data_IF_532093281287
#
_entry.id   IF_532093281287
#
_cell.length_a   1.000
_cell.length_b   1.000
_cell.length_c   1.000
_cell.angle_alpha   90.00
_cell.angle_beta   90.00
_cell.angle_gamma   90.00
#
_symmetry.space_group_name_H-M   'P 1'
#
loop_
_entity.id
_entity.type
_entity.pdbx_description
1 polymer ?
#
# COMPACT_ATOMS: atom_id res chain seq x y z
N UNK A 1 78.25 13.40 -53.91
CA UNK A 1 76.58 13.61 -54.50
C UNK A 1 75.92 12.23 -54.52
N UNK A 2 75.00 12.81 -53.60
CA UNK A 2 73.60 12.93 -53.98
C UNK A 2 72.92 11.27 -54.20
N UNK A 3 71.65 10.92 -53.59
CA UNK A 3 70.58 11.19 -52.83
C UNK A 3 69.51 10.05 -52.51
N UNK A 4 69.10 9.40 -50.79
CA UNK A 4 68.07 9.29 -50.85
C UNK A 4 67.60 8.15 -51.08
N UNK A 5 66.76 7.03 -50.52
CA UNK A 5 65.76 6.25 -49.59
C UNK A 5 64.89 5.34 -49.94
N UNK A 6 64.41 4.48 -48.76
CA UNK A 6 63.40 3.53 -48.66
C UNK A 6 62.82 2.17 -49.43
N UNK A 7 62.83 1.22 -48.47
CA UNK A 7 62.16 0.06 -48.08
C UNK A 7 60.69 -0.54 -49.11
N UNK A 8 60.48 -1.66 -48.90
CA UNK A 8 59.49 -2.12 -48.10
C UNK A 8 59.34 -3.48 -48.06
N UNK A 9 58.91 -4.55 -47.59
CA UNK A 9 58.24 -6.38 -48.08
C UNK A 9 56.86 -6.15 -47.72
N UNK A 10 56.70 -7.42 -48.77
CA UNK A 10 55.32 -8.14 -48.52
C UNK A 10 55.13 -9.40 -49.29
N UNK A 11 55.24 -10.60 -49.06
CA UNK A 11 54.31 -11.34 -49.68
C UNK A 11 53.13 -12.00 -48.30
N UNK A 12 51.81 -12.34 -49.09
CA UNK A 12 50.55 -12.85 -48.27
C UNK A 12 50.46 -14.46 -48.06
N UNK A 13 49.30 -14.87 -47.56
CA UNK A 13 47.97 -14.83 -49.08
C UNK A 13 47.06 -15.37 -48.57
N UNK A 14 45.74 -14.94 -48.99
CA UNK A 14 44.30 -15.68 -49.73
C UNK A 14 43.67 -15.27 -48.91
N UNK A 15 42.04 -14.32 -48.77
CA UNK A 15 41.28 -14.51 -49.28
C UNK A 15 40.39 -16.13 -48.92
N UNK A 16 39.72 -16.20 -48.80
CA UNK A 16 39.02 -17.28 -48.99
C UNK A 16 37.69 -16.70 -48.50
N UNK A 17 37.02 -16.13 -49.20
CA UNK A 17 35.90 -15.20 -49.73
C UNK A 17 35.25 -15.34 -48.80
N UNK A 18 35.11 -14.25 -47.39
CA UNK A 18 34.13 -13.41 -46.86
C UNK A 18 33.25 -12.13 -47.58
N UNK A 19 32.70 -12.39 -47.96
CA UNK A 19 32.03 -11.03 -48.51
C UNK A 19 32.21 -9.72 -47.90
N UNK A 20 32.16 -8.59 -47.98
CA UNK A 20 31.90 -7.44 -46.92
C UNK A 20 30.81 -7.63 -46.51
N UNK A 21 29.46 -8.12 -47.05
CA UNK A 21 28.56 -8.68 -45.87
C UNK A 21 28.97 -9.91 -44.59
N UNK A 22 30.00 -10.83 -44.79
CA UNK A 22 30.43 -11.63 -43.72
C UNK A 22 31.28 -11.28 -42.93
N UNK A 23 32.02 -9.76 -42.68
CA UNK A 23 33.07 -9.17 -41.84
C UNK A 23 31.89 -8.75 -41.43
N UNK A 24 31.00 -7.62 -42.39
CA UNK A 24 29.88 -7.24 -41.04
C UNK A 24 28.93 -7.73 -40.20
N UNK A 25 28.90 -9.05 -40.93
CA UNK A 25 28.23 -10.23 -39.69
C UNK A 25 29.05 -10.87 -38.97
N UNK A 26 29.98 -10.41 -38.67
CA UNK A 26 31.21 -11.46 -37.85
C UNK A 26 31.26 -10.44 -36.79
N UNK A 27 31.52 -8.71 -37.32
CA UNK A 27 31.38 -7.77 -36.40
C UNK A 27 30.00 -7.19 -35.39
N UNK A 28 28.66 -8.02 -36.16
CA UNK A 28 27.09 -8.11 -35.84
C UNK A 28 27.26 -8.92 -34.92
N UNK A 29 27.80 -10.23 -34.72
CA UNK A 29 27.95 -11.33 -34.12
C UNK A 29 28.69 -11.12 -33.10
N UNK A 30 29.73 -10.18 -32.82
CA UNK A 30 31.09 -9.84 -31.13
C UNK A 30 29.99 -8.84 -30.99
N UNK A 31 29.31 -7.55 -31.46
CA UNK A 31 28.55 -6.82 -31.32
C UNK A 31 27.16 -7.44 -30.41
N UNK A 32 26.99 -8.43 -30.80
CA UNK A 32 25.54 -9.24 -30.05
C UNK A 32 26.55 -10.12 -28.69
N UNK A 33 27.30 -10.54 -28.86
CA UNK A 33 27.77 -11.50 -27.55
C UNK A 33 27.92 -10.25 -26.55
N UNK A 34 28.53 -8.72 -26.73
CA UNK A 34 28.82 -8.29 -26.16
C UNK A 34 27.38 -7.70 -25.44
N UNK A 35 26.00 -7.66 -26.52
CA UNK A 35 24.96 -7.76 -25.84
C UNK A 35 24.55 -8.61 -24.91
N UNK A 36 24.70 -9.88 -25.23
CA UNK A 36 24.94 -10.83 -23.79
C UNK A 36 25.63 -11.07 -23.01
N UNK A 37 26.88 -10.24 -23.08
CA UNK A 37 27.25 -9.70 -21.44
C UNK A 37 26.81 -8.62 -20.91
N UNK A 38 25.71 -7.54 -21.52
CA UNK A 38 25.60 -6.96 -21.20
C UNK A 38 24.05 -7.32 -21.03
N UNK A 39 23.45 -8.68 -21.21
CA UNK A 39 22.57 -9.46 -20.55
C UNK A 39 22.60 -9.60 -19.20
N UNK A 40 23.68 -8.93 -18.60
CA UNK A 40 23.50 -8.45 -17.18
C UNK A 40 22.16 -7.39 -17.20
N UNK A 41 20.93 -8.07 -16.60
CA UNK A 41 21.32 -8.90 -15.41
C UNK A 41 19.17 -9.68 -15.41
N UNK A 42 18.88 -9.67 -16.74
CA UNK A 42 17.64 -10.79 -17.12
C UNK A 42 17.38 -10.58 -18.25
N UNK A 43 16.47 -11.59 -18.72
CA UNK A 43 15.62 -11.59 -19.75
C UNK A 43 14.16 -11.02 -19.74
N UNK A 44 13.51 -10.32 -21.07
CA UNK A 44 11.83 -10.57 -20.54
C UNK A 44 11.38 -10.87 -19.42
N UNK A 45 11.18 -12.30 -19.89
CA UNK A 45 10.48 -13.13 -18.61
C UNK A 45 11.10 -13.15 -17.31
N UNK A 46 12.51 -13.34 -17.29
CA UNK A 46 13.18 -13.78 -15.92
C UNK A 46 12.82 -12.13 -15.41
N UNK A 47 12.80 -10.93 -15.82
CA UNK A 47 12.49 -9.75 -15.35
C UNK A 47 10.69 -9.58 -15.18
N UNK A 48 10.02 -10.46 -15.16
CA UNK A 48 8.57 -10.66 -15.37
C UNK A 48 8.29 -11.35 -13.91
N UNK A 49 9.18 -12.34 -13.87
CA UNK A 49 9.65 -13.68 -12.68
C UNK A 49 10.19 -12.64 -11.25
N UNK A 50 11.84 -11.69 -12.17
CA UNK A 50 11.79 -11.72 -10.44
C UNK A 50 10.45 -10.14 -9.78
N UNK A 51 10.21 -9.61 -10.77
CA UNK A 51 8.67 -8.97 -9.93
C UNK A 51 7.33 -9.39 -10.04
N UNK A 52 7.05 -10.37 -10.31
CA UNK A 52 6.32 -11.32 -9.71
C UNK A 52 6.46 -12.16 -8.75
N UNK A 53 7.74 -12.26 -8.54
CA UNK A 53 8.08 -13.87 -7.54
C UNK A 53 7.37 -13.99 -6.32
N UNK A 54 7.08 -14.94 -5.55
CA UNK A 54 6.48 -15.05 -4.13
C UNK A 54 7.14 -14.01 -3.23
N UNK A 55 6.56 -13.11 -2.40
CA UNK A 55 6.99 -12.19 -1.93
C UNK A 55 7.53 -10.55 -2.34
N UNK A 56 7.77 -11.02 -4.04
CA UNK A 56 7.73 -9.56 -4.46
C UNK A 56 6.94 -8.56 -4.07
N UNK A 57 5.59 -8.40 -3.62
CA UNK A 57 4.92 -7.02 -2.97
C UNK A 57 6.00 -6.58 -2.45
N UNK A 58 6.55 -6.90 -1.09
CA UNK A 58 7.40 -6.40 -0.21
C UNK A 58 8.49 -5.93 -0.60
N UNK A 59 9.66 -6.78 -1.58
CA UNK A 59 10.42 -6.25 -2.38
C UNK A 59 10.32 -4.92 -2.98
N UNK A 60 9.03 -4.65 -3.97
CA UNK A 60 8.69 -3.97 -5.01
C UNK A 60 8.59 -2.64 -4.58
N UNK A 61 7.95 -2.88 -2.99
CA UNK A 61 7.84 -1.50 -1.93
C UNK A 61 9.20 -0.52 -2.07
N UNK A 62 10.64 -1.15 -2.30
CA UNK A 62 10.97 -0.20 -2.67
C UNK A 62 12.22 -0.20 -4.12
N UNK A 63 11.76 1.16 -4.23
CA UNK A 63 11.75 1.46 -5.77
C UNK A 63 13.26 1.71 -6.28
N UNK A 64 14.16 1.50 -5.37
CA UNK A 64 15.61 1.79 -5.80
C UNK A 64 15.74 0.00 -6.51
N UNK A 65 15.34 -1.13 -5.23
CA UNK A 65 15.26 -2.27 -6.31
C UNK A 65 14.47 -2.97 -7.42
N UNK A 66 13.32 -1.89 -7.35
CA UNK A 66 12.61 -2.92 -8.36
C UNK A 66 13.37 -1.71 -9.61
N UNK A 67 13.97 -0.98 -9.74
CA UNK A 67 14.42 -0.20 -10.91
C UNK A 67 16.09 -0.52 -11.36
N UNK A 68 16.73 -1.79 -10.03
CA UNK A 68 17.94 -2.42 -10.22
C UNK A 68 18.92 -0.65 -10.16
N UNK A 69 18.63 0.19 -9.61
CA UNK A 69 19.93 1.58 -9.49
C UNK A 69 20.07 1.53 -7.87
N UNK A 70 21.67 2.25 -7.99
CA UNK A 70 21.82 2.62 -6.85
C UNK A 70 21.28 3.34 -5.92
N UNK A 71 21.20 3.87 -4.64
CA UNK A 71 20.67 4.60 -4.09
C UNK A 71 21.07 6.39 -3.77
N UNK A 72 22.07 6.41 -4.43
CA UNK A 72 22.65 7.75 -4.87
C UNK A 72 22.44 7.97 -6.31
N UNK A 73 22.07 6.93 -7.04
CA UNK A 73 21.74 7.17 -8.87
C UNK A 73 21.09 8.84 -9.25
N UNK A 74 21.40 9.34 -10.62
CA UNK A 74 21.09 10.95 -11.10
C UNK A 74 19.61 10.26 -11.16
N UNK A 75 18.60 11.38 -11.50
CA UNK A 75 17.75 10.98 -11.86
C UNK A 75 17.95 10.69 -13.48
N UNK A 76 18.56 11.25 -14.17
CA UNK A 76 18.64 10.62 -15.63
C UNK A 76 19.21 9.41 -15.83
N UNK A 77 19.76 8.43 -14.46
CA UNK A 77 20.01 7.26 -14.41
C UNK A 77 18.69 6.48 -13.91
N UNK A 78 17.83 7.23 -13.42
CA UNK A 78 16.78 6.56 -12.91
C UNK A 78 15.69 6.41 -14.20
N UNK A 79 15.57 7.13 -15.13
CA UNK A 79 15.02 7.89 -16.42
C UNK A 79 15.74 6.69 -17.22
N UNK A 80 16.87 6.59 -17.78
CA UNK A 80 17.30 5.38 -18.31
C UNK A 80 16.82 4.23 -17.65
N UNK A 81 17.00 3.46 -16.89
CA UNK A 81 16.97 2.44 -15.70
C UNK A 81 15.57 1.89 -16.26
N UNK A 82 14.05 3.03 -16.32
CA UNK A 82 12.77 2.65 -16.13
C UNK A 82 12.59 2.66 -17.89
N UNK A 83 13.23 3.88 -18.81
CA UNK A 83 13.13 3.30 -20.22
C UNK A 83 13.29 1.53 -20.46
N UNK A 84 14.79 1.48 -20.08
CA UNK A 84 14.93 0.11 -20.69
C UNK A 84 14.34 -1.14 -20.03
N UNK A 85 13.97 -1.01 -18.36
CA UNK A 85 13.53 -2.29 -17.93
C UNK A 85 11.90 -2.16 -18.48
N UNK A 86 11.12 -0.63 -18.84
CA UNK A 86 9.40 -0.56 -19.65
C UNK A 86 9.57 -1.12 -20.99
N UNK A 87 10.36 -1.03 -21.85
CA UNK A 87 10.29 -1.68 -23.24
C UNK A 87 10.85 -3.28 -23.06
N UNK A 88 11.60 -3.76 -22.14
CA UNK A 88 11.81 -5.34 -21.65
C UNK A 88 10.39 -6.03 -21.50
N UNK A 89 9.72 -5.24 -20.56
CA UNK A 89 8.30 -5.95 -19.44
C UNK A 89 7.07 -5.54 -20.07
N UNK A 90 7.42 -4.63 -21.64
CA UNK A 90 5.79 -4.25 -22.10
C UNK A 90 4.33 -5.15 -22.66
N UNK A 91 3.94 -4.97 -22.08
CA UNK A 91 2.59 -6.36 -22.83
C UNK A 91 2.75 -6.81 -24.41
N UNK A 92 2.24 -5.76 -24.84
CA UNK A 92 2.91 -5.54 -26.51
C UNK A 92 4.03 -6.55 -26.73
N UNK A 93 5.33 -6.38 -26.51
CA UNK A 93 6.46 -7.24 -26.64
C UNK A 93 6.49 -8.73 -25.90
N UNK A 94 5.20 -8.66 -24.98
CA UNK A 94 5.40 -10.12 -24.42
C UNK A 94 3.83 -10.27 -24.57
N UNK A 95 3.43 -11.19 -25.56
CA UNK A 95 1.59 -11.58 -26.16
C UNK A 95 1.82 -12.98 -25.43
N UNK A 96 2.36 -13.56 -25.18
CA UNK A 96 2.29 -14.61 -24.62
C UNK A 96 2.14 -14.87 -23.15
N UNK A 97 3.13 -14.03 -22.51
CA UNK A 97 3.07 -13.49 -20.49
C UNK A 97 1.88 -12.23 -20.35
N UNK A 98 0.94 -11.36 -21.27
CA UNK A 98 0.43 -10.06 -21.11
C UNK A 98 0.34 -9.62 -19.92
N UNK A 99 -0.63 -10.63 -19.36
CA UNK A 99 -1.27 -9.96 -17.36
C UNK A 99 -0.06 -10.19 -16.66
N UNK A 100 1.17 -10.61 -16.84
CA UNK A 100 2.34 -10.36 -16.02
C UNK A 100 3.02 -9.74 -16.62
N UNK A 101 3.21 -9.42 -17.78
CA UNK A 101 3.82 -8.31 -18.22
C UNK A 101 3.25 -7.11 -18.09
N UNK A 102 1.82 -6.81 -17.58
CA UNK A 102 1.21 -5.79 -17.55
C UNK A 102 1.21 -5.24 -15.98
N UNK A 103 1.65 -6.26 -15.44
CA UNK A 103 1.53 -6.06 -13.67
C UNK A 103 3.12 -5.91 -13.23
N UNK A 104 4.02 -6.40 -14.03
CA UNK A 104 5.66 -6.02 -13.45
C UNK A 104 5.64 -4.69 -14.41
N UNK A 105 5.15 -3.92 -15.00
CA UNK A 105 5.49 -3.01 -15.91
C UNK A 105 4.94 -1.74 -14.83
N UNK A 106 3.49 -2.48 -14.04
CA UNK A 106 2.78 -1.21 -13.01
C UNK A 106 3.80 -1.18 -11.72
N UNK A 107 4.73 -2.22 -11.59
CA UNK A 107 5.45 -2.17 -10.75
C UNK A 107 6.91 -1.01 -10.87
N UNK A 108 7.26 -1.09 -11.97
CA UNK A 108 8.35 -0.46 -12.50
C UNK A 108 7.86 0.93 -12.62
N UNK A 109 6.69 1.04 -13.23
CA UNK A 109 6.00 2.10 -13.31
C UNK A 109 6.25 3.25 -11.79
N UNK A 110 5.18 2.59 -10.67
CA UNK A 110 5.08 2.91 -9.50
C UNK A 110 6.72 3.13 -8.83
N UNK A 111 7.41 2.52 -9.05
CA UNK A 111 8.61 2.90 -8.74
C UNK A 111 9.71 3.83 -9.34
N UNK A 112 9.35 4.24 -10.41
CA UNK A 112 9.65 5.25 -11.27
C UNK A 112 8.98 7.01 -10.54
N UNK A 113 7.81 6.69 -10.44
CA UNK A 113 6.44 8.03 -9.93
C UNK A 113 7.03 8.07 -8.41
N UNK A 114 7.71 7.43 -7.87
CA UNK A 114 8.60 7.66 -6.67
C UNK A 114 9.55 8.02 -6.52
N UNK A 115 10.45 7.96 -7.49
CA UNK A 115 11.92 8.58 -7.76
C UNK A 115 11.84 9.58 -8.37
N UNK A 116 11.17 10.37 -8.95
CA UNK A 116 11.01 10.73 -10.45
C UNK A 116 10.15 12.19 -9.35
N UNK A 117 9.11 12.06 -8.16
CA UNK A 117 8.07 13.08 -7.59
C UNK A 117 9.75 13.32 -6.33
N UNK A 118 9.65 14.47 -6.52
CA UNK A 118 11.05 14.72 -5.21
C UNK A 118 10.35 14.84 -3.98
N UNK A 119 8.99 15.39 -3.31
CA UNK A 119 8.82 14.78 -1.93
C UNK A 119 8.30 13.37 -1.83
N UNK A 120 7.69 12.89 -3.00
CA UNK A 120 8.16 10.80 -2.65
C UNK A 120 9.47 10.55 -2.95
N UNK A 121 10.34 10.76 -3.58
CA UNK A 121 11.68 10.63 -2.99
C UNK A 121 12.42 10.70 -1.74
N UNK A 122 11.86 12.12 -1.75
CA UNK A 122 12.20 13.30 0.16
C UNK A 122 12.07 11.78 0.83
N UNK A 123 11.04 11.07 1.22
CA UNK A 123 10.05 10.32 1.85
C UNK A 123 10.92 9.00 2.16
N UNK A 124 11.14 8.30 0.68
CA UNK A 124 12.16 7.04 0.19
C UNK A 124 13.65 7.34 0.72
N UNK A 125 14.37 8.97 0.41
CA UNK A 125 15.81 9.02 1.05
C UNK A 125 15.53 9.08 2.81
N UNK A 126 14.01 9.44 3.23
CA UNK A 126 14.37 9.40 4.51
C UNK A 126 14.14 7.73 5.14
N UNK A 127 13.58 6.97 4.15
CA UNK A 127 14.04 5.24 4.59
C UNK A 127 15.23 5.30 4.66
N UNK A 128 16.12 5.75 3.67
CA UNK A 128 17.44 5.38 3.34
C UNK A 128 18.02 5.54 4.54
N UNK A 129 18.14 7.26 5.06
CA UNK A 129 18.89 7.45 5.81
C UNK A 129 19.14 6.20 7.36
N UNK A 130 17.15 6.37 7.92
CA UNK A 130 16.57 4.98 8.81
C UNK A 130 17.35 4.31 8.67
N UNK A 131 17.65 3.23 7.64
CA UNK A 131 18.26 1.89 7.15
C UNK A 131 19.67 2.33 7.75
N UNK A 132 20.41 2.71 7.18
CA UNK A 132 22.13 3.54 7.02
C UNK A 132 22.02 3.55 8.95
N UNK A 133 21.13 4.48 9.74
CA UNK A 133 21.34 4.39 10.97
C UNK A 133 21.29 3.25 11.91
N UNK A 134 20.45 2.54 11.29
CA UNK A 134 20.22 1.07 12.07
C UNK A 134 21.48 0.07 12.06
N UNK A 135 21.86 -0.10 10.69
CA UNK A 135 23.01 -0.87 10.21
C UNK A 135 24.01 -0.31 10.95
N UNK A 136 24.51 1.08 10.56
CA UNK A 136 25.70 1.85 11.60
C UNK A 136 25.72 0.97 13.46
N UNK A 137 24.50 1.50 13.64
CA UNK A 137 24.14 0.74 15.33
C UNK A 137 24.19 -0.17 15.62
N UNK A 138 23.67 -1.22 14.62
CA UNK A 138 24.23 -2.71 14.85
C UNK A 138 25.97 -3.27 14.61
N UNK A 139 26.52 -2.16 13.60
CA UNK A 139 27.90 -2.53 13.84
C UNK A 139 28.50 -1.96 14.92
N UNK A 140 28.26 -1.01 15.28
CA UNK A 140 28.55 -0.12 16.66
C UNK A 140 28.35 -1.15 18.18
N UNK A 141 27.35 -1.72 18.24
CA UNK A 141 27.38 -2.81 19.57
C UNK A 141 28.12 -3.65 19.18
N UNK A 142 27.93 -4.63 17.77
CA UNK A 142 28.89 -5.74 17.95
C UNK A 142 30.59 -5.47 18.05
N UNK A 143 30.90 -4.28 17.27
CA UNK A 143 32.15 -3.85 17.85
C UNK A 143 32.55 -3.86 19.23
N UNK A 144 31.46 -3.34 20.02
CA UNK A 144 31.65 -2.80 21.68
C UNK A 144 31.57 -4.18 22.50
N UNK A 145 30.55 -5.38 21.59
CA UNK A 145 30.40 -6.62 22.12
C UNK A 145 31.78 -7.80 22.48
N UNK A 146 32.76 -7.06 20.27
CA UNK A 146 33.59 -8.19 20.17
C UNK A 146 34.95 -7.42 21.47
N UNK A 147 35.04 -6.05 21.72
CA UNK A 147 35.48 -5.38 22.54
C UNK A 147 36.07 -5.99 24.13
N UNK A 148 34.16 -6.07 23.97
CA UNK A 148 33.67 -6.90 26.01
C UNK A 148 34.41 -8.34 25.75
N UNK A 149 34.33 -9.45 24.85
CA UNK A 149 34.38 -10.31 25.01
C UNK A 149 36.57 -11.08 24.94
N UNK A 150 36.97 -9.32 25.00
CA UNK A 150 38.72 -9.68 24.18
C UNK A 150 38.86 -10.11 22.70
N UNK A 151 37.98 -9.87 21.94
CA UNK A 151 38.50 -10.59 19.78
C UNK A 151 38.75 -9.47 19.80
N UNK A 152 39.33 -9.23 18.33
CA UNK A 152 39.28 -8.18 17.08
C UNK A 152 38.33 -7.44 17.24
N UNK A 153 38.27 -6.20 17.15
CA UNK A 153 37.11 -5.13 16.77
C UNK A 153 36.99 -5.53 15.25
N UNK A 154 37.06 -6.28 14.39
CA UNK A 154 36.96 -6.47 13.08
C UNK A 154 35.67 -7.01 12.66
N UNK A 155 34.75 -6.53 12.64
CA UNK A 155 33.32 -6.89 12.03
C UNK A 155 33.00 -7.36 10.40
N UNK A 156 32.64 -8.48 9.83
CA UNK A 156 31.96 -8.82 8.76
C UNK A 156 31.58 -7.37 7.91
N UNK A 157 30.81 -6.75 8.43
CA UNK A 157 30.17 -5.29 7.39
C UNK A 157 31.24 -4.55 7.43
N UNK A 158 32.59 -4.55 7.87
CA UNK A 158 33.69 -3.46 7.09
C UNK A 158 34.46 -3.61 5.61
N UNK A 159 33.35 -4.90 5.18
CA UNK A 159 33.47 -5.38 3.59
C UNK A 159 32.73 -4.56 3.26
N UNK A 160 32.87 -3.65 2.32
CA UNK A 160 31.65 -3.14 1.40
C UNK A 160 30.77 -3.58 0.77
N UNK A 161 30.94 -4.70 0.10
CA UNK A 161 29.88 -5.22 -0.28
C UNK A 161 29.05 -6.12 0.45
N UNK A 162 29.68 -6.24 1.88
CA UNK A 162 28.20 -6.99 2.66
C UNK A 162 27.67 -6.05 3.66
N UNK A 163 28.19 -5.04 3.95
CA UNK A 163 27.36 -2.96 4.09
C UNK A 163 26.58 -3.17 3.37
N UNK A 164 26.77 -2.58 1.87
CA UNK A 164 26.14 -2.75 0.96
C UNK A 164 24.55 -3.98 0.90
N UNK A 165 24.66 -4.77 1.44
CA UNK A 165 23.70 -6.34 1.45
C UNK A 165 23.18 -5.98 3.04
N UNK A 166 23.68 -5.71 3.92
CA UNK A 166 23.04 -5.05 5.10
C UNK A 166 22.29 -4.13 5.34
N UNK A 167 22.51 -2.89 4.66
CA UNK A 167 21.89 -2.20 4.49
C UNK A 167 19.87 -2.39 3.47
N UNK A 168 21.25 -3.05 2.50
CA UNK A 168 19.73 -3.71 1.40
C UNK A 168 18.80 -4.31 2.34
N UNK A 169 19.02 -4.82 2.80
CA UNK A 169 18.07 -5.75 3.73
C UNK A 169 17.44 -5.15 4.85
N UNK A 170 18.20 -4.11 5.07
CA UNK A 170 17.54 -3.39 6.29
C UNK A 170 16.18 -2.24 5.44
N UNK A 171 16.82 -2.21 4.38
CA UNK A 171 15.67 -0.51 3.30
C UNK A 171 14.57 -1.46 3.16
N UNK A 172 14.80 -2.66 2.57
CA UNK A 172 13.56 -3.58 2.58
C UNK A 172 12.49 -3.90 3.21
N UNK A 173 13.22 -4.06 4.80
CA UNK A 173 12.66 -4.32 5.64
C UNK A 173 11.42 -3.22 6.19
N UNK A 174 12.17 -1.78 6.02
CA UNK A 174 12.01 -0.53 6.86
C UNK A 174 10.56 0.09 5.61
N UNK A 175 10.96 -0.27 4.41
CA UNK A 175 9.93 -0.24 3.20
C UNK A 175 8.62 -1.18 3.65
N UNK A 176 8.64 -2.26 4.04
CA UNK A 176 7.95 -3.31 4.07
C UNK A 176 7.08 -2.99 5.68
N UNK A 177 7.93 -2.67 6.61
CA UNK A 177 7.11 -2.39 7.75
C UNK A 177 6.47 -0.68 7.74
N UNK A 178 6.98 0.42 7.23
CA UNK A 178 6.05 1.49 6.70
C UNK A 178 4.30 1.21 6.09
N UNK A 179 4.47 0.06 5.23
CA UNK A 179 3.57 -0.31 4.62
C UNK A 179 2.62 -0.82 4.97
N UNK A 180 3.00 -1.98 5.69
CA UNK A 180 2.22 -2.39 6.82
C UNK A 180 1.70 -1.44 7.77
N UNK A 181 2.23 -0.65 8.20
CA UNK A 181 1.84 0.14 9.03
C UNK A 181 0.55 1.63 8.48
N UNK A 182 0.98 1.61 7.39
CA UNK A 182 -0.10 2.83 6.71
C UNK A 182 -1.69 1.73 6.39
N UNK A 183 -1.15 0.54 5.84
CA UNK A 183 -2.36 -0.46 5.49
C UNK A 183 -3.32 -0.43 7.16
N UNK A 184 -2.30 -0.77 8.32
CA UNK A 184 -3.31 -1.18 9.28
C UNK A 184 -3.92 0.21 10.00
N UNK A 185 -3.53 1.93 9.83
CA UNK A 185 -4.17 2.65 9.98
C UNK A 185 -5.16 3.12 9.17
N UNK A 186 -5.04 2.91 7.52
CA UNK A 186 -6.32 3.26 6.93
C UNK A 186 -7.38 1.95 6.76
N UNK A 187 -7.10 0.42 7.42
CA UNK A 187 -8.00 -0.22 7.73
C UNK A 187 -8.33 0.19 8.97
N UNK A 188 -8.09 0.99 10.13
CA UNK A 188 -8.76 1.16 11.43
C UNK A 188 -9.60 2.72 10.73
N UNK A 189 -8.76 3.51 10.33
CA UNK A 189 -9.77 4.66 10.08
C UNK A 189 -11.36 3.78 8.66
N UNK A 190 -10.88 3.48 7.98
CA UNK A 190 -12.47 2.67 7.37
C UNK A 190 -13.42 2.00 8.82
N UNK A 191 -12.51 0.84 9.65
CA UNK A 191 -13.81 0.47 10.46
C UNK A 191 -14.14 1.67 11.52
N UNK A 192 -13.62 2.59 11.39
CA UNK A 192 -14.13 3.84 12.87
C UNK A 192 -14.63 4.61 11.77
N UNK A 193 -14.77 4.78 10.55
CA UNK A 193 -15.85 5.24 9.46
C UNK A 193 -16.84 4.91 9.17
N UNK A 194 -16.97 3.33 8.95
CA UNK A 194 -18.09 2.50 8.96
C UNK A 194 -19.02 2.81 9.99
N UNK A 195 -18.55 2.25 11.52
CA UNK A 195 -18.72 2.47 13.18
C UNK A 195 -19.94 3.79 13.26
N UNK A 196 -19.12 4.57 12.51
CA UNK A 196 -20.07 5.80 12.51
C UNK A 196 -20.86 6.39 11.87
N UNK A 197 -20.67 5.38 9.91
CA UNK A 197 -21.63 5.11 10.06
C UNK A 197 -23.38 5.05 10.37
N UNK A 198 -23.10 3.41 10.46
CA UNK A 198 -23.88 2.86 11.19
C UNK A 198 -24.57 3.30 12.01
N UNK A 199 -24.20 4.23 12.94
CA UNK A 199 -24.04 4.60 14.31
C UNK A 199 -25.15 5.73 13.92
N UNK A 200 -24.90 6.41 12.85
CA UNK A 200 -25.85 7.52 12.72
C UNK A 200 -27.01 6.68 11.65
N UNK A 201 -26.69 5.99 11.06
CA UNK A 201 -28.14 5.58 10.34
C UNK A 201 -29.31 4.90 11.57
N UNK A 202 -28.64 4.25 12.59
CA UNK A 202 -29.62 3.43 13.50
C UNK A 202 -29.81 5.32 14.24
N UNK A 203 -29.10 6.35 14.85
CA UNK A 203 -30.06 7.78 14.89
C UNK A 203 -30.88 8.09 14.03
N UNK A 204 -30.52 7.74 12.35
CA UNK A 204 -31.50 8.21 11.76
C UNK A 204 -33.23 7.71 12.06
N UNK A 205 -32.85 6.36 11.63
CA UNK A 205 -33.86 5.50 12.43
C UNK A 205 -34.41 5.31 13.31
N UNK A 206 -33.84 5.61 14.23
CA UNK A 206 -34.84 6.03 16.05
C UNK A 206 -35.44 7.03 15.52
N UNK A 207 -34.42 8.15 15.19
CA UNK A 207 -35.29 9.21 15.16
C UNK A 207 -36.85 9.32 14.19
N UNK A 208 -36.76 8.25 12.82
CA UNK A 208 -37.86 8.61 11.81
C UNK A 208 -38.94 7.29 12.86
N UNK A 209 -38.47 6.23 13.42
CA UNK A 209 -39.48 5.54 14.57
C UNK A 209 -40.38 6.75 15.92
N UNK A 210 -39.18 7.61 16.22
CA UNK A 210 -39.95 8.33 17.21
C UNK A 210 -41.03 9.56 16.75
N UNK A 211 -40.37 10.17 15.17
CA UNK A 211 -41.40 10.98 14.34
C UNK A 211 -42.49 10.02 14.13
N UNK A 212 -42.77 8.53 13.39
CA UNK A 212 -43.56 7.92 13.28
C UNK A 212 -44.45 8.26 14.42
N UNK A 213 -44.55 7.59 15.75
CA UNK A 213 -44.68 6.87 16.97
C UNK A 213 -45.50 8.49 17.07
N UNK A 214 -44.77 9.40 17.21
CA UNK A 214 -44.97 11.25 17.41
C UNK A 214 -46.94 11.07 16.75
N UNK A 215 -46.32 11.23 15.44
CA UNK A 215 -47.55 11.05 14.46
C UNK A 215 -48.68 10.15 14.92
N UNK A 216 -48.30 8.65 15.02
CA UNK A 216 -49.81 8.06 15.81
C UNK A 216 -50.37 8.48 17.08
N UNK A 217 -49.11 8.80 17.96
CA UNK A 217 -49.81 9.43 19.28
C UNK A 217 -50.62 10.91 19.07
N UNK A 218 -50.56 11.64 18.34
CA UNK A 218 -50.97 12.79 18.08
C UNK A 218 -52.43 12.28 16.89
N UNK A 219 -52.48 11.56 15.69
CA UNK A 219 -53.50 11.10 15.38
C UNK A 219 -54.67 10.27 16.55
N UNK A 220 -54.64 9.41 17.25
CA UNK A 220 -55.22 9.43 18.30
C UNK A 220 -55.40 10.20 19.76
N UNK A 221 -54.97 11.66 19.53
CA UNK A 221 -55.25 12.46 20.57
C UNK A 221 -56.59 12.93 20.80
N UNK A 222 -57.68 12.78 19.50
CA UNK A 222 -59.17 13.22 19.54
C UNK A 222 -59.63 11.89 20.17
N UNK A 223 -59.55 10.66 20.22
CA UNK A 223 -59.92 9.48 21.00
C UNK A 223 -59.58 9.56 22.14
N UNK A 224 -58.24 9.85 22.95
CA UNK A 224 -57.82 10.12 23.96
C UNK A 224 -58.64 10.94 24.91
N UNK A 225 -58.89 12.42 23.88
CA UNK A 225 -59.38 13.40 24.84
C UNK A 225 -60.67 12.74 24.61
N UNK A 226 -61.91 12.41 23.89
CA UNK A 226 -63.05 12.15 24.30
C UNK A 226 -63.14 10.81 25.13
N UNK A 227 -62.49 10.00 24.77
CA UNK A 227 -62.02 8.98 26.23
C UNK A 227 -61.91 9.81 27.35
N UNK A 228 -61.24 10.63 27.49
CA UNK A 228 -61.42 11.30 28.70
C UNK A 228 -62.50 12.37 29.25
N UNK A 229 -63.15 12.89 28.22
CA UNK A 229 -64.77 13.76 28.48
C UNK A 229 -65.39 12.73 28.33
N UNK A 230 -65.70 11.33 27.80
CA UNK A 230 -66.49 10.81 28.87
C UNK A 230 -66.10 9.98 29.99
N UNK A 231 -65.12 9.84 30.27
CA UNK A 231 -64.95 9.62 32.31
C UNK A 231 -65.32 10.43 32.70
N UNK A 232 -65.04 12.00 32.17
CA UNK A 232 -65.61 13.12 33.10
C UNK A 232 -67.41 13.28 33.40
N UNK A 233 -67.85 12.58 31.79
CA UNK A 233 -69.24 12.36 32.34
C UNK A 233 -69.83 11.68 33.28
N UNK A 234 -68.93 10.71 33.04
CA UNK A 234 -69.35 9.13 33.78
C UNK A 234 -69.03 9.29 35.77
N UNK A 235 -68.19 10.43 35.84
CA UNK A 235 -67.93 10.55 36.98
C UNK A 235 -68.55 11.99 37.65
N UNK A 236 -69.46 12.51 36.86
CA UNK A 236 -70.62 13.79 37.51
C UNK A 236 -71.14 12.69 38.41
N UNK A 237 -71.55 13.23 39.90
CA UNK A 237 -72.51 12.77 40.73
C UNK A 237 -74.03 12.94 40.07
N UNK A 238 -74.88 12.23 39.90
CA UNK A 238 -76.42 12.12 39.61
C UNK A 238 -77.06 13.15 41.10
N UNK A 239 -77.84 14.13 40.52
CA UNK A 239 -78.56 14.58 41.71
C UNK A 239 -79.56 13.48 42.43
N UNK A 240 -79.40 13.83 43.89
CA UNK A 240 -79.76 12.80 44.97
C UNK A 240 -81.31 12.34 44.53
N UNK A 241 -81.65 11.28 44.49
CA UNK A 241 -82.76 10.64 44.94
C UNK A 241 -82.61 9.03 45.20
N UNK A 242 -82.67 8.90 46.84
CA UNK A 242 -83.08 7.97 48.01
C UNK A 242 -82.29 6.66 47.80
N UNK A 243 -81.81 6.37 48.71
CA UNK A 243 -81.38 5.30 49.54
C UNK A 243 -80.48 4.55 49.50
N UNK A 244 -79.58 4.14 50.50
CA UNK A 244 -79.09 3.33 50.83
C UNK A 244 -77.52 2.93 50.88
N UNK A 245 -76.83 2.58 52.47
CA UNK A 245 -76.01 1.55 52.25
C UNK A 245 -74.63 1.54 51.22
N UNK A 246 -73.20 1.63 52.57
CA UNK A 246 -72.38 1.46 52.08
C UNK A 246 -71.59 -0.17 51.68
N UNK A 247 -70.85 0.28 50.86
CA UNK A 247 -70.08 -0.78 50.79
C UNK A 247 -68.58 -0.24 50.43
N UNK A 248 -67.28 -0.12 51.12
CA UNK A 248 -65.95 0.48 50.75
C UNK A 248 -65.76 -0.43 49.23
N UNK A 249 -65.37 0.46 48.43
CA UNK A 249 -64.64 0.40 47.31
C UNK A 249 -63.42 1.18 46.84
N UNK A 250 -61.97 0.41 46.55
CA UNK A 250 -60.92 1.23 47.06
C UNK A 250 -60.91 2.56 45.95
N UNK A 251 -60.92 3.64 45.83
CA UNK A 251 -60.61 4.86 44.66
C UNK A 251 -59.87 4.17 43.40
N UNK A 252 -60.32 4.12 42.21
CA UNK A 252 -59.55 3.58 40.76
C UNK A 252 -58.42 4.52 40.97
N UNK A 253 -57.15 2.94 40.37
CA UNK A 253 -55.59 3.58 40.37
C UNK A 253 -55.38 4.57 39.22
N UNK A 254 -55.23 6.07 39.93
CA UNK A 254 -55.47 7.08 39.27
C UNK A 254 -54.39 6.63 37.50
N UNK A 255 -54.95 7.17 36.28
CA UNK A 255 -54.27 6.70 35.22
C UNK A 255 -52.98 7.28 35.38
N UNK A 256 -51.91 6.78 35.56
CA UNK A 256 -50.47 7.72 35.28
C UNK A 256 -50.54 6.85 34.07
N UNK A 257 -49.76 8.11 32.83
CA UNK A 257 -49.04 7.73 32.00
C UNK A 257 -48.22 6.62 32.16
N UNK A 258 -48.27 5.99 31.54
CA UNK A 258 -46.84 4.69 31.08
C UNK A 258 -45.65 5.47 30.96
N UNK A 259 -45.17 4.90 32.27
CA UNK A 259 -43.50 5.35 32.21
C UNK A 259 -43.01 4.83 30.71
N UNK A 260 -42.53 5.24 29.56
CA UNK A 260 -41.55 4.82 28.91
C UNK A 260 -40.43 4.29 29.31
N UNK A 261 -40.45 2.82 29.46
CA UNK A 261 -38.91 2.40 29.13
C UNK A 261 -39.11 1.89 28.09
N UNK A 262 -37.75 2.57 27.51
CA UNK A 262 -37.37 1.75 26.16
C UNK A 262 -36.75 0.44 26.21
N UNK A 263 -37.88 -0.23 25.85
CA UNK A 263 -36.93 -1.49 25.41
C UNK A 263 -36.05 -1.49 24.33
N UNK A 264 -34.26 -1.60 25.70
CA UNK A 264 -33.33 -2.00 25.17
C UNK A 264 -33.37 -3.03 24.16
N UNK A 265 -33.24 -3.66 22.93
CA UNK A 265 -32.82 -4.52 22.01
C UNK A 265 -32.09 -4.73 21.20
#
# INVERSE_FOLDING_TARGET
MSAYASSQFGAGPSSANAGPGEHVLEQFMTEVKEIEVRDSVLTSKQQIDRLLRPGATYFNLNPFEVLQVDIDASPADVKKRYRQLSILIHPDKNPDDHDRAEAAFDAVNKAYKMLDNEDAKRRCMDVVEEAKAHVENRIKEKRKQLKKEGKSSTVEEDDPAKYKHALWVMMCKLFADRERKRREQEQREADLRKRAADEEAEEVEKAKRQKEWEKQWEAKREERVDSWRSWQQTTKPKPEKEKKAKKEKKPPRMFKPPKHKMEQR
#
